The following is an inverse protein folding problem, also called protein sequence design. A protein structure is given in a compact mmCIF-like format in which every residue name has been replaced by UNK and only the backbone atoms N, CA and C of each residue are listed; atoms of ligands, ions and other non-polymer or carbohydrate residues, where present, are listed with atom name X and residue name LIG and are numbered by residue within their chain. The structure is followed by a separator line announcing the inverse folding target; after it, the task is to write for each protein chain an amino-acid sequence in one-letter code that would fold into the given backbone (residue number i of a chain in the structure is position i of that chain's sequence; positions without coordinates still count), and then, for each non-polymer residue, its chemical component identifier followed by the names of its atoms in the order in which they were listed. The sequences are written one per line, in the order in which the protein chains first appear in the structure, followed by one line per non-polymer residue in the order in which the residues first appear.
data_IF_339593867539
#
_entry.id   IF_339593867539
#
_cell.length_a   1.000
_cell.length_b   1.000
_cell.length_c   1.000
_cell.angle_alpha   90.00
_cell.angle_beta   90.00
_cell.angle_gamma   90.00
#
_symmetry.space_group_name_H-M   'P 1'
#
loop_
_entity.id
_entity.type
_entity.pdbx_description
1 polymer ?
#
# COMPACT_ATOMS: atom_id res chain seq x y z
N UNK A 1 -15.64 -1.09 -10.29
CA UNK A 1 -15.04 -0.87 -9.18
C UNK A 1 -14.61 -2.12 -8.59
N UNK A 2 -13.66 -1.93 -8.44
CA UNK A 2 -12.44 -2.81 -7.33
C UNK A 2 -12.52 -1.79 -5.74
N UNK A 3 -12.72 -3.06 -4.86
CA UNK A 3 -12.41 -2.77 -3.40
C UNK A 3 -12.13 -4.15 -2.45
N UNK A 4 -10.63 -3.57 -1.86
CA UNK A 4 -9.82 -4.04 -0.88
C UNK A 4 -9.65 -3.63 0.07
N UNK A 5 -10.55 -4.48 1.45
CA UNK A 5 -10.09 -4.14 2.68
C UNK A 5 -9.85 -5.01 3.34
N UNK A 6 -8.55 -5.41 3.85
CA UNK A 6 -7.76 -6.31 5.13
C UNK A 6 -6.12 -5.95 5.29
N UNK A 7 -6.61 -6.55 6.47
CA UNK A 7 -5.02 -6.31 7.14
C UNK A 7 -4.45 -4.50 7.15
N UNK A 8 -5.32 -4.32 7.42
CA UNK A 8 -5.25 -2.52 7.73
C UNK A 8 -5.13 -1.62 6.68
N UNK A 9 -4.69 -2.19 5.40
CA UNK A 9 -5.08 -1.81 4.44
C UNK A 9 -6.38 -1.46 3.12
N UNK A 10 -6.90 -0.34 2.90
CA UNK A 10 -7.79 -0.13 2.12
C UNK A 10 -7.28 0.15 0.70
N UNK A 11 -8.10 -0.15 -0.42
CA UNK A 11 -8.37 0.31 -1.71
C UNK A 11 -9.10 0.09 -2.22
N UNK A 12 -9.35 0.96 -2.89
CA UNK A 12 -10.37 1.39 -3.53
C UNK A 12 -10.35 2.19 -5.18
N UNK A 13 -10.68 1.47 -6.59
CA UNK A 13 -10.29 1.82 -7.70
C UNK A 13 -11.67 1.89 -8.12
N UNK A 14 -11.53 3.66 -8.79
CA UNK A 14 -13.22 3.65 -9.89
C UNK A 14 -12.44 3.97 -10.81
N UNK A 15 -13.25 3.38 -12.33
CA UNK A 15 -12.82 3.56 -13.58
C UNK A 15 -14.40 4.57 -14.18
N UNK A 16 -14.31 5.00 -15.11
CA UNK A 16 -14.91 6.23 -15.46
C UNK A 16 -14.19 6.57 -16.97
N UNK A 17 -15.51 6.50 -18.04
CA UNK A 17 -15.21 7.69 -18.94
C UNK A 17 -16.37 9.23 -18.81
N UNK A 18 -15.48 9.63 -19.21
CA UNK A 18 -16.04 11.04 -19.50
C UNK A 18 -16.14 11.42 -20.80
N UNK A 19 -17.26 12.01 -20.72
CA UNK A 19 -17.72 12.61 -21.86
C UNK A 19 -17.62 13.92 -22.02
N UNK A 20 -16.25 14.17 -22.73
CA UNK A 20 -15.91 15.58 -22.87
C UNK A 20 -16.47 15.43 -24.50
N UNK A 21 -17.22 16.49 -25.61
CA UNK A 21 -17.63 16.44 -26.56
C UNK A 21 -16.82 16.82 -27.95
N UNK A 22 -15.87 16.06 -27.80
CA UNK A 22 -14.78 15.93 -28.60
C UNK A 22 -14.20 14.41 -28.51
N UNK A 23 -14.47 13.51 -27.33
CA UNK A 23 -13.42 12.33 -27.33
C UNK A 23 -13.78 11.70 -25.99
N UNK A 24 -14.53 10.28 -26.00
CA UNK A 24 -14.41 9.59 -24.95
C UNK A 24 -13.16 9.39 -24.05
N UNK A 25 -12.62 10.30 -22.65
CA UNK A 25 -11.56 10.14 -22.10
C UNK A 25 -12.03 9.07 -21.09
N UNK A 26 -11.08 7.63 -20.84
CA UNK A 26 -11.12 6.89 -20.01
C UNK A 26 -9.98 7.37 -18.59
N UNK A 27 -10.78 7.91 -17.04
CA UNK A 27 -10.21 8.33 -16.50
C UNK A 27 -10.36 6.93 -15.10
N UNK A 28 -9.08 6.97 -14.12
CA UNK A 28 -8.88 5.98 -13.20
C UNK A 28 -8.68 6.75 -12.05
N UNK A 29 -9.25 6.95 -10.90
CA UNK A 29 -8.69 6.81 -9.82
C UNK A 29 -8.65 5.95 -8.48
N UNK A 30 -7.78 6.21 -8.20
CA UNK A 30 -7.44 4.89 -6.89
C UNK A 30 -7.14 5.99 -5.74
N UNK A 31 -8.06 4.78 -4.55
CA UNK A 31 -7.44 5.45 -3.18
C UNK A 31 -7.52 4.58 -2.35
N UNK A 32 -6.20 4.53 -1.78
CA UNK A 32 -5.65 3.67 -1.09
C UNK A 32 -5.06 4.73 0.07
N UNK A 33 -4.86 3.79 1.55
CA UNK A 33 -4.59 3.78 2.81
C UNK A 33 -4.14 2.77 3.44
N UNK A 34 -3.20 2.80 4.32
CA UNK A 34 -2.56 1.94 5.22
C UNK A 34 -2.79 2.64 6.54
N UNK A 35 -3.26 1.87 7.51
CA UNK A 35 -4.11 1.71 9.05
C UNK A 35 -4.70 3.76 8.89
N UNK A 36 -5.32 3.74 7.63
CA UNK A 36 -5.73 5.19 7.77
C UNK A 36 -4.94 6.06 7.16
N UNK A 37 -3.93 6.23 7.22
CA UNK A 37 -2.45 6.93 6.41
C UNK A 37 -2.82 6.75 4.76
N UNK A 38 -3.33 7.79 3.96
CA UNK A 38 -3.17 7.95 2.74
C UNK A 38 -1.89 7.65 2.12
N UNK A 39 -2.22 6.90 1.26
CA UNK A 39 -0.92 6.25 0.42
C UNK A 39 -1.30 5.88 -1.08
N UNK A 40 -2.44 6.47 -1.80
CA UNK A 40 -2.54 6.76 -3.09
C UNK A 40 -1.41 7.46 -3.83
N UNK A 41 0.23 7.05 -3.38
CA UNK A 41 0.64 7.57 -5.15
C UNK A 41 1.72 6.37 -5.34
N UNK A 42 2.35 6.57 -6.22
CA UNK A 42 3.15 5.10 -6.51
C UNK A 42 4.41 5.24 -5.95
N UNK A 43 5.21 6.45 -5.06
CA UNK A 43 5.94 5.95 -4.05
C UNK A 43 5.28 5.55 -2.83
N UNK A 44 4.49 6.15 -2.33
CA UNK A 44 3.97 5.54 -1.34
C UNK A 44 3.46 4.01 -1.42
N UNK A 45 2.81 3.13 -2.28
CA UNK A 45 2.83 2.12 -2.67
C UNK A 45 4.07 0.79 -3.13
N UNK A 46 4.87 1.47 -3.87
CA UNK A 46 6.66 0.79 -3.98
C UNK A 46 7.41 0.68 -2.38
N UNK A 47 6.89 2.03 -1.58
CA UNK A 47 7.76 1.47 -0.41
C UNK A 47 6.88 0.63 0.55
N UNK A 48 5.52 0.37 0.61
CA UNK A 48 4.78 -0.75 1.04
C UNK A 48 5.26 -1.92 0.67
N UNK A 49 5.15 -2.26 -0.79
CA UNK A 49 5.57 -3.02 -1.55
C UNK A 49 7.21 -3.96 -1.08
N UNK A 50 7.99 -2.51 -1.10
CA UNK A 50 9.34 -2.81 -0.52
C UNK A 50 9.34 -3.64 0.72
N UNK A 51 8.87 -2.70 1.46
CA UNK A 51 8.74 -3.76 2.99
C UNK A 51 8.00 -4.82 3.03
N UNK A 52 6.98 -5.27 2.38
CA UNK A 52 6.56 -6.80 2.51
C UNK A 52 7.44 -7.98 1.55
N UNK A 53 8.50 -7.15 0.52
CA UNK A 53 9.05 -7.85 0.01
C UNK A 53 10.84 -8.15 0.97
N UNK A 54 10.83 -6.84 1.53
CA UNK A 54 12.09 -7.36 2.86
C UNK A 54 11.47 -8.15 3.82
N UNK A 55 10.30 -8.10 4.16
CA UNK A 55 9.90 -8.83 5.11
C UNK A 55 9.61 -10.57 4.91
N UNK A 56 9.39 -11.00 3.58
CA UNK A 56 9.23 -12.69 2.89
C UNK A 56 10.63 -12.99 2.94
N UNK A 57 11.39 -11.91 2.54
CA UNK A 57 13.33 -12.32 2.49
C UNK A 57 14.03 -12.23 3.89
N UNK A 58 12.99 -12.14 5.21
CA UNK A 58 13.79 -12.19 6.25
C UNK A 58 14.77 -10.95 6.48
N UNK A 59 14.67 -9.78 5.32
CA UNK A 59 15.50 -9.18 5.46
C UNK A 59 15.28 -7.46 6.24
N UNK A 60 14.27 -7.30 7.11
CA UNK A 60 14.15 -6.00 7.78
C UNK A 60 14.99 -6.57 9.37
N UNK A 61 15.84 -5.68 9.71
CA UNK A 61 16.64 -5.63 10.63
C UNK A 61 15.56 -5.72 11.75
N UNK A 62 15.80 -6.17 13.26
CA UNK A 62 15.30 -6.72 14.29
C UNK A 62 15.63 -4.82 14.68
N UNK A 63 14.65 -3.59 15.06
CA UNK A 63 14.42 -2.61 15.62
C UNK A 63 15.65 -1.34 14.95
N UNK A 64 15.02 -0.12 15.36
CA UNK A 64 13.78 0.35 15.75
C UNK A 64 12.94 -0.05 14.63
N UNK A 65 11.08 -0.06 14.90
CA UNK A 65 10.64 0.54 13.58
C UNK A 65 10.63 1.78 12.49
N UNK A 66 11.02 1.69 11.76
CA UNK A 66 11.31 3.10 10.15
C UNK A 66 10.05 3.53 9.80
N UNK A 67 9.79 4.62 9.71
CA UNK A 67 8.57 5.05 8.97
C UNK A 67 8.36 4.40 7.41
N UNK A 68 7.71 4.34 7.48
CA UNK A 68 7.76 3.67 5.83
C UNK A 68 6.72 4.53 4.76
N UNK A 69 5.98 5.03 5.51
CA UNK A 69 4.80 6.23 5.19
C UNK A 69 4.71 7.58 5.92
N UNK A 70 5.01 8.84 5.42
CA UNK A 70 4.83 9.94 6.16
C UNK A 70 6.20 10.13 7.13
N UNK A 71 6.12 10.72 7.99
CA UNK A 71 7.22 11.15 8.88
C UNK A 71 6.96 10.23 10.48
N UNK A 72 7.23 10.96 10.96
CA UNK A 72 7.91 10.16 12.65
C UNK A 72 6.62 10.83 13.56
N UNK A 73 6.09 12.04 13.62
CA UNK A 73 4.99 12.69 13.68
C UNK A 73 3.46 11.98 13.21
N UNK A 74 3.79 12.05 12.19
CA UNK A 74 2.32 11.43 11.40
C UNK A 74 2.78 10.60 9.92
N UNK A 75 2.66 9.25 10.43
CA UNK A 75 2.88 8.23 9.58
C UNK A 75 2.53 6.33 9.85
N UNK A 76 3.14 5.90 9.04
CA UNK A 76 2.91 4.53 9.39
C UNK A 76 4.45 4.19 9.25
N UNK A 77 4.41 3.18 10.73
CA UNK A 77 5.73 2.60 11.13
C UNK A 77 5.72 1.24 11.08
N UNK A 78 6.80 0.36 10.02
CA UNK A 78 6.67 -1.20 10.25
C UNK A 78 8.76 -1.69 10.59
N UNK A 79 8.18 -2.73 10.97
CA UNK A 79 9.35 -3.79 11.47
C UNK A 79 8.97 -5.06 11.31
N UNK A 80 10.29 -5.84 11.32
CA UNK A 80 10.45 -7.23 12.06
C UNK A 80 10.10 -7.49 13.49
N UNK A 81 9.14 -8.07 13.39
CA UNK A 81 8.75 -8.64 15.94
C UNK A 81 8.66 -10.38 15.31
N UNK A 82 9.37 -10.93 16.59
CA UNK A 82 9.40 -12.49 16.82
C UNK A 82 8.13 -12.40 18.00
N UNK A 83 6.91 -13.30 17.45
CA UNK A 83 5.71 -13.56 17.90
C UNK A 83 5.39 -15.33 18.07
N UNK A 84 5.43 -15.98 19.13
CA UNK A 84 5.45 -17.15 19.50
C UNK A 84 6.25 -17.99 18.58
N UNK A 85 7.35 -17.58 18.47
CA UNK A 85 8.26 -18.59 17.51
C UNK A 85 8.54 -17.90 16.15
N UNK A 86 7.16 -17.26 15.63
CA UNK A 86 7.52 -17.39 14.26
C UNK A 86 7.65 -14.85 14.11
N UNK A 87 8.14 -15.19 13.02
CA UNK A 87 7.96 -13.73 12.53
C UNK A 87 7.53 -12.91 11.89
N UNK A 88 6.73 -11.64 12.31
CA UNK A 88 6.01 -11.21 11.87
C UNK A 88 5.74 -9.47 11.39
N UNK A 89 5.33 -9.25 10.31
CA UNK A 89 5.76 -8.14 10.25
C UNK A 89 4.69 -7.20 10.81
N UNK A 90 5.45 -6.09 11.89
CA UNK A 90 4.33 -4.92 12.57
C UNK A 90 4.29 -3.75 11.68
N UNK A 91 3.15 -3.35 11.73
CA UNK A 91 2.63 -2.39 11.22
C UNK A 91 2.06 -1.26 12.44
N UNK A 92 2.23 -0.20 12.65
CA UNK A 92 2.22 0.87 13.89
C UNK A 92 1.41 2.48 12.84
N UNK A 93 0.88 2.66 13.17
CA UNK A 93 -0.13 4.18 12.96
C UNK A 93 0.64 5.13 14.23
N UNK A 94 1.09 6.07 13.45
CA UNK A 94 1.34 6.87 14.15
C UNK A 94 0.88 9.09 14.12
N UNK A 95 0.29 9.59 14.96
CA UNK A 95 -0.44 10.69 15.55
C UNK A 95 -0.03 11.10 16.29
N UNK A 96 0.89 12.15 16.16
CA UNK A 96 1.98 13.13 17.09
C UNK A 96 2.84 12.09 17.65
N UNK A 97 2.93 12.25 19.33
CA UNK A 97 3.50 11.18 19.97
C UNK A 97 2.87 9.93 20.44
N UNK A 98 1.57 10.11 19.33
CA UNK A 98 0.96 8.44 19.93
C UNK A 98 0.73 7.51 19.11
N UNK A 99 1.33 6.32 19.52
CA UNK A 99 0.97 4.96 18.56
C UNK A 99 -0.88 4.93 18.62
N UNK A 100 -1.39 4.67 17.55
CA UNK A 100 -3.21 4.93 17.53
C UNK A 100 -3.51 3.09 16.85
N UNK A 101 -2.72 2.88 15.97
CA UNK A 101 -3.24 1.76 15.13
C UNK A 101 -2.00 0.70 15.20
N UNK A 102 -1.58 -0.73 15.43
CA UNK A 102 -0.88 -1.49 15.92
C UNK A 102 -1.38 -2.99 15.09
N UNK A 103 -0.68 -3.43 14.06
CA UNK A 103 -1.35 -4.47 13.23
C UNK A 103 -0.21 -5.65 13.27
N UNK A 104 -0.41 -6.93 13.41
CA UNK A 104 0.70 -8.14 13.26
C UNK A 104 0.74 -8.67 11.49
N UNK A 105 1.87 -9.03 10.90
CA UNK A 105 0.76 -10.02 9.72
C UNK A 105 1.97 -10.68 9.51
N UNK A 106 1.44 -12.03 10.11
CA UNK A 106 1.90 -13.53 9.16
C UNK A 106 2.01 -13.29 7.76
N UNK A 107 3.17 -14.27 7.73
CA UNK A 107 3.47 -14.41 6.04
C UNK A 107 2.49 -14.67 5.37
N UNK A 108 1.33 -15.21 5.46
CA UNK A 108 -0.07 -15.71 4.31
C UNK A 108 -0.46 -14.13 4.11
N UNK A 109 -0.72 -13.45 5.42
CA UNK A 109 -1.49 -12.12 5.77
C UNK A 109 -0.58 -10.65 4.35
N UNK A 110 0.98 -10.94 4.86
CA UNK A 110 1.75 -9.92 4.33
C UNK A 110 1.57 -10.42 2.54
N UNK A 111 1.55 -11.62 2.10
CA UNK A 111 1.58 -12.02 0.59
C UNK A 111 0.14 -11.33 -0.05
N UNK A 112 -0.73 -11.89 0.86
CA UNK A 112 -2.02 -11.19 0.53
C UNK A 112 -2.29 -9.43 0.00
N UNK A 113 -1.53 -9.25 1.01
CA UNK A 113 -1.62 -7.32 1.13
C UNK A 113 -0.58 -6.91 -0.05
N UNK A 114 0.59 -7.79 -0.52
CA UNK A 114 1.43 -7.45 -1.33
C UNK A 114 0.30 -7.50 -2.68
N UNK A 115 -0.36 -8.59 -3.05
CA UNK A 115 -0.71 -8.81 -4.10
C UNK A 115 -2.12 -7.57 -4.37
N UNK A 116 -3.00 -6.75 -3.29
CA UNK A 116 -3.71 -5.72 -3.35
C UNK A 116 -2.85 -4.47 -3.84
N UNK A 117 -1.41 -4.30 -3.12
CA UNK A 117 -0.31 -3.13 -3.29
C UNK A 117 -0.37 -3.15 -5.14
N UNK A 118 0.12 -4.01 -5.66
CA UNK A 118 1.03 -4.47 -6.68
C UNK A 118 -0.38 -4.02 -8.03
N UNK A 119 -1.92 -4.35 -7.48
CA UNK A 119 -2.91 -4.15 -8.37
C UNK A 119 -3.24 -2.47 -8.12
N UNK A 120 -2.74 -2.13 -7.00
CA UNK A 120 -2.81 -0.63 -7.04
C UNK A 120 -2.41 0.06 -7.82
N UNK A 121 -0.69 -0.28 -7.95
CA UNK A 121 0.32 0.12 -8.60
C UNK A 121 0.22 0.01 -10.05
N UNK A 122 -0.19 -1.43 -10.79
CA UNK A 122 -0.52 -1.23 -11.86
C UNK A 122 -1.77 -0.15 -12.48
N UNK A 123 -2.91 0.33 -11.48
CA UNK A 123 -3.67 0.79 -11.77
C UNK A 123 -3.37 2.89 -11.91
N UNK A 124 -2.10 2.66 -10.85
CA UNK A 124 -1.52 4.38 -11.34
C UNK A 124 -0.87 4.63 -12.19
N UNK A 125 -0.03 3.29 -12.40
CA UNK A 125 1.15 3.17 -13.47
C UNK A 125 0.64 4.00 -14.67
N UNK A 126 1.61 4.83 -15.55
CA UNK A 126 0.55 5.15 -16.78
C UNK A 126 0.51 4.33 -17.54
N UNK A 127 -0.68 3.55 -18.27
CA UNK A 127 -0.63 2.55 -19.46
C UNK A 127 -0.45 3.62 -20.48
N UNK A 128 1.00 3.26 -20.71
CA UNK A 128 1.42 3.67 -22.17
C UNK A 128 0.51 2.42 -22.99
N UNK A 129 -0.59 3.05 -23.34
CA UNK A 129 -1.14 2.07 -24.85
C UNK A 129 -0.20 2.81 -26.23
N UNK A 130 0.50 1.94 -26.77
CA UNK A 130 0.48 2.48 -27.89
C UNK A 130 -0.46 1.87 -29.18
N UNK A 131 -1.43 2.77 -29.28
CA UNK A 131 -2.15 2.82 -30.51
C UNK A 131 -1.55 2.32 -31.39
N UNK A 132 -2.21 1.01 -32.08
CA UNK A 132 -2.41 0.68 -33.41
C UNK A 132 -2.78 1.91 -34.04
N UNK A 133 -1.58 2.48 -35.16
CA UNK A 133 -2.64 3.73 -35.89
C UNK A 133 -3.07 2.99 -37.07
N UNK A 134 -4.41 3.45 -36.73
CA UNK A 134 -5.48 3.68 -37.77
C UNK A 134 -5.53 4.36 -38.62
#
# INVERSE_FOLDING_TARGET
MLSFNAHGFSLTVTVGIADENKGKRRWTQVQASLLGYPCATLEGLATIKAWLEAFKRDQIKKKPSEPILGDDENGVTAGGRQRQGERHLYLCRRLGSQDRDEIYLDYIRAATLEVAVNKAIQKLAPQIGWGKET
#
